data_IF_665066098167
#
_entry.id   IF_665066098167
#
_cell.length_a   1.000
_cell.length_b   1.000
_cell.length_c   1.000
_cell.angle_alpha   90.00
_cell.angle_beta   90.00
_cell.angle_gamma   90.00
#
_symmetry.space_group_name_H-M   'P 1'
#
loop_
_entity.id
_entity.type
_entity.pdbx_description
1 polymer ?
#
# COMPACT_ATOMS: atom_id res chain seq x y z
N UNK A 1 6.74 -14.65 12.06
CA UNK A 1 6.24 -15.32 10.93
C UNK A 1 4.26 -14.77 10.53
N UNK A 2 3.78 -13.90 9.89
CA UNK A 2 2.59 -12.92 9.50
C UNK A 2 2.46 -13.80 8.45
N UNK A 3 1.56 -15.36 8.59
CA UNK A 3 0.75 -15.48 7.54
C UNK A 3 -0.62 -15.87 7.85
N UNK A 4 -1.51 -15.03 6.78
CA UNK A 4 -2.86 -14.97 6.95
C UNK A 4 -3.72 -15.56 6.16
N UNK A 5 -4.46 -16.26 6.54
CA UNK A 5 -5.41 -17.20 5.45
C UNK A 5 -6.80 -16.26 5.21
N UNK A 6 -6.92 -16.20 3.84
CA UNK A 6 -7.73 -15.53 3.41
C UNK A 6 -9.02 -16.29 2.63
N UNK A 7 -9.97 -15.85 3.18
CA UNK A 7 -11.49 -17.27 2.76
C UNK A 7 -12.48 -15.88 2.91
N UNK A 8 -13.98 -16.52 2.11
CA UNK A 8 -15.09 -16.03 2.60
C UNK A 8 -15.37 -16.46 4.03
N UNK A 9 -15.83 -15.59 4.87
CA UNK A 9 -16.25 -15.78 6.35
C UNK A 9 -17.66 -15.13 5.71
N UNK A 10 -18.76 -15.65 6.83
CA UNK A 10 -20.85 -15.50 6.48
C UNK A 10 -20.70 -14.08 6.12
N UNK A 11 -20.22 -13.08 6.60
CA UNK A 11 -20.33 -11.81 6.75
C UNK A 11 -20.08 -11.51 4.91
N UNK A 12 -18.74 -11.54 4.53
CA UNK A 12 -18.91 -11.30 3.11
C UNK A 12 -19.30 -12.19 2.05
N UNK A 13 -19.43 -13.17 2.55
CA UNK A 13 -20.97 -14.38 1.60
C UNK A 13 -22.13 -13.98 1.69
N UNK A 14 -22.19 -13.03 2.26
CA UNK A 14 -24.17 -12.47 2.25
C UNK A 14 -23.87 -10.99 1.67
N UNK A 15 -23.37 -10.39 1.00
CA UNK A 15 -23.06 -9.36 0.23
C UNK A 15 -22.04 -8.42 1.21
N UNK A 16 -21.12 -8.66 1.88
CA UNK A 16 -19.82 -8.19 2.33
C UNK A 16 -19.13 -8.36 1.15
N UNK A 17 -18.02 -7.54 1.30
CA UNK A 17 -16.92 -7.21 0.53
C UNK A 17 -16.07 -8.26 0.89
N UNK A 18 -15.51 -8.80 -0.47
CA UNK A 18 -14.23 -10.05 -0.58
C UNK A 18 -13.29 -9.61 0.04
N UNK A 19 -12.91 -10.41 0.68
CA UNK A 19 -11.32 -10.72 1.69
C UNK A 19 -10.56 -10.88 0.23
N UNK A 20 -10.78 -11.29 -0.41
CA UNK A 20 -9.70 -11.71 -1.48
C UNK A 20 -9.40 -10.30 -2.24
N UNK A 21 -10.58 -9.64 -2.98
CA UNK A 21 -10.26 -8.38 -3.39
C UNK A 21 -9.87 -7.07 -2.77
N UNK A 22 -10.31 -7.24 -0.99
CA UNK A 22 -9.65 -6.04 0.04
C UNK A 22 -8.02 -6.43 0.15
N UNK A 23 -8.05 -7.59 0.14
CA UNK A 23 -6.40 -7.84 0.24
C UNK A 23 -5.67 -7.94 -1.12
N UNK A 24 -6.34 -7.75 -2.22
CA UNK A 24 -5.43 -7.72 -3.39
C UNK A 24 -5.57 -6.27 -3.66
N UNK A 25 -6.45 -5.23 -3.41
CA UNK A 25 -6.24 -4.22 -3.75
C UNK A 25 -4.93 -3.64 -2.67
N UNK A 26 -5.25 -4.15 -1.49
CA UNK A 26 -3.90 -3.73 -0.28
C UNK A 26 -2.57 -3.96 -0.93
N UNK A 27 -2.70 -5.02 -1.49
CA UNK A 27 -0.97 -5.51 -2.24
C UNK A 27 -0.27 -4.59 -3.42
N UNK A 28 -1.50 -4.44 -4.34
CA UNK A 28 -0.82 -4.06 -5.48
C UNK A 28 -1.03 -2.05 -5.31
N UNK A 29 -1.63 -1.81 -4.88
CA UNK A 29 -2.39 -0.33 -4.82
C UNK A 29 -0.64 0.19 -4.47
N UNK A 30 -0.40 1.36 -5.64
CA UNK A 30 1.36 1.92 -6.10
C UNK A 30 2.46 1.06 -5.83
N UNK A 31 2.41 -0.21 -6.17
CA UNK A 31 3.23 -1.15 -6.42
C UNK A 31 3.77 -1.59 -7.48
N UNK A 32 5.15 -2.47 -7.18
CA UNK A 32 5.34 -2.87 -8.53
C UNK A 32 4.52 -4.74 -8.64
N UNK A 33 3.80 -4.85 -9.46
CA UNK A 33 2.77 -6.42 -9.47
C UNK A 33 3.62 -7.16 -10.22
N UNK A 34 4.08 -8.72 -9.71
CA UNK A 34 4.08 -9.10 -10.87
C UNK A 34 2.68 -10.30 -10.34
N UNK A 35 2.70 -11.02 -11.37
CA UNK A 35 0.79 -11.63 -11.45
C UNK A 35 1.06 -12.93 -12.19
N UNK A 36 0.44 -13.63 -11.94
CA UNK A 36 0.71 -15.65 -12.49
C UNK A 36 -0.62 -15.95 -12.13
N UNK A 37 -0.93 -16.02 -13.23
CA UNK A 37 -2.57 -16.91 -13.23
C UNK A 37 -2.94 -17.31 -14.49
N UNK A 38 -3.26 -18.81 -14.60
CA UNK A 38 -4.03 -18.98 -16.24
C UNK A 38 -5.10 -18.57 -16.51
N UNK A 39 -6.20 -18.18 -15.54
CA UNK A 39 -7.60 -17.81 -15.34
C UNK A 39 -7.72 -16.23 -15.23
N UNK A 40 -7.87 -15.40 -16.31
CA UNK A 40 -8.75 -13.79 -15.52
C UNK A 40 -9.29 -13.80 -16.33
N UNK A 41 -10.03 -12.77 -15.43
CA UNK A 41 -11.03 -11.90 -16.47
C UNK A 41 -10.22 -10.70 -16.67
N UNK A 42 -10.53 -9.86 -17.78
CA UNK A 42 -10.19 -8.36 -18.17
C UNK A 42 -10.56 -7.16 -17.63
N UNK A 43 -11.76 -7.56 -16.79
CA UNK A 43 -12.16 -6.59 -16.07
C UNK A 43 -11.79 -6.47 -14.37
N UNK A 44 -11.59 -7.52 -13.97
CA UNK A 44 -10.16 -7.67 -12.80
C UNK A 44 -9.27 -7.47 -12.94
N UNK A 45 -8.14 -7.82 -13.78
CA UNK A 45 -7.21 -7.83 -14.33
C UNK A 45 -7.01 -6.03 -14.48
N UNK A 46 -7.97 -5.32 -15.38
CA UNK A 46 -7.52 -3.64 -14.93
C UNK A 46 -8.00 -3.44 -13.93
N UNK A 47 -8.87 -3.61 -12.74
CA UNK A 47 -8.79 -2.65 -11.62
C UNK A 47 -7.84 -3.02 -10.96
N UNK A 48 -6.74 -4.19 -11.24
CA UNK A 48 -5.48 -4.39 -10.48
C UNK A 48 -4.19 -3.78 -11.04
N UNK A 49 -4.19 -3.42 -12.88
CA UNK A 49 -3.42 -2.23 -13.56
C UNK A 49 -3.43 -0.76 -12.75
N UNK A 50 -4.65 -0.69 -12.68
CA UNK A 50 -5.60 0.74 -12.52
C UNK A 50 -4.57 1.21 -11.21
N UNK A 51 -4.35 0.22 -10.52
CA UNK A 51 -4.22 0.45 -8.65
C UNK A 51 -2.36 0.37 -8.86
N UNK A 52 -1.91 -0.80 -9.70
CA UNK A 52 -0.61 -0.87 -9.59
C UNK A 52 0.78 0.49 -10.21
N UNK A 53 1.30 0.74 -9.80
CA UNK A 53 2.55 1.53 -10.51
C UNK A 53 2.80 0.90 -11.61
N UNK A 54 3.71 -0.35 -11.65
CA UNK A 54 3.89 -1.14 -12.97
C UNK A 54 3.37 -2.43 -12.71
N UNK A 55 3.28 -3.18 -13.76
CA UNK A 55 2.61 -4.32 -13.54
C UNK A 55 3.46 -5.69 -14.66
N UNK A 56 3.47 -6.78 -14.21
CA UNK A 56 3.68 -7.81 -14.97
C UNK A 56 2.94 -8.60 -15.14
N UNK A 57 2.92 -9.55 -16.22
CA UNK A 57 1.91 -10.77 -15.97
C UNK A 57 2.39 -11.81 -16.53
N UNK A 58 2.61 -12.99 -16.10
CA UNK A 58 3.17 -14.31 -16.61
C UNK A 58 1.60 -15.27 -16.55
N UNK A 59 1.34 -15.40 -18.10
CA UNK A 59 -0.09 -16.52 -18.34
C UNK A 59 0.16 -17.77 -19.46
N UNK A 60 -0.94 -18.58 -19.05
CA UNK A 60 -1.49 -19.31 -20.39
C UNK A 60 -1.91 -18.70 -21.33
N UNK A 61 -1.80 -17.82 -22.08
CA UNK A 61 -2.71 -17.27 -22.98
C UNK A 61 -3.24 -18.04 -23.64
N UNK A 62 -3.47 -18.43 -24.05
CA UNK A 62 -4.15 -20.06 -25.00
C UNK A 62 -5.23 -20.28 -23.90
N UNK A 63 -4.68 -20.58 -23.17
CA UNK A 63 -5.89 -21.10 -22.07
C UNK A 63 -6.98 -20.07 -21.69
N UNK A 64 -6.05 -18.67 -21.33
CA UNK A 64 -6.88 -17.35 -20.79
C UNK A 64 -8.07 -17.08 -21.66
N UNK A 65 -7.65 -17.28 -23.59
CA UNK A 65 -8.28 -16.98 -24.81
C UNK A 65 -9.39 -17.95 -24.36
N UNK A 66 -9.45 -19.14 -24.81
CA UNK A 66 -10.13 -20.22 -25.04
C UNK A 66 -11.05 -20.70 -23.69
N UNK A 67 -10.91 -20.32 -22.62
CA UNK A 67 -11.99 -20.39 -21.55
C UNK A 67 -12.78 -19.14 -21.32
N UNK A 68 -13.02 -18.41 -22.69
CA UNK A 68 -13.70 -17.31 -22.75
C UNK A 68 -15.01 -17.34 -24.08
N UNK A 69 -15.89 -17.24 -23.83
CA UNK A 69 -17.12 -16.88 -25.26
C UNK A 69 -16.12 -16.32 -26.46
N UNK A 70 -16.90 -15.99 -27.10
CA UNK A 70 -16.36 -15.00 -28.20
C UNK A 70 -15.87 -13.78 -28.61
N UNK A 71 -16.96 -13.10 -27.77
CA UNK A 71 -17.16 -11.43 -27.20
C UNK A 71 -16.03 -11.40 -26.26
N UNK A 72 -15.52 -12.15 -25.38
CA UNK A 72 -14.87 -12.14 -24.50
C UNK A 72 -13.23 -12.31 -24.60
N UNK A 73 -12.84 -13.01 -26.00
CA UNK A 73 -12.03 -13.58 -26.47
C UNK A 73 -11.51 -12.55 -27.26
N UNK A 74 -12.33 -11.70 -28.31
CA UNK A 74 -12.01 -10.40 -28.61
C UNK A 74 -10.94 -9.77 -28.20
N UNK A 75 -12.53 -9.13 -26.50
CA UNK A 75 -11.92 -8.26 -25.63
C UNK A 75 -10.60 -8.32 -24.82
N UNK A 76 -10.03 -9.88 -25.00
CA UNK A 76 -8.84 -10.48 -24.43
C UNK A 76 -7.61 -10.22 -25.50
N UNK A 77 -8.15 -10.74 -26.72
CA UNK A 77 -7.09 -10.49 -27.51
C UNK A 77 -7.06 -8.88 -27.56
N UNK A 78 -7.37 -7.76 -27.29
CA UNK A 78 -7.50 -6.24 -27.55
C UNK A 78 -6.62 -5.96 -26.65
N UNK A 79 -6.90 -6.61 -25.20
CA UNK A 79 -6.26 -6.08 -24.27
C UNK A 79 -4.50 -6.75 -24.28
N UNK A 80 -4.07 -7.91 -24.70
CA UNK A 80 -3.41 -8.35 -24.69
C UNK A 80 -2.24 -7.43 -25.83
N UNK A 81 -2.37 -7.23 -27.03
CA UNK A 81 -2.35 -6.63 -27.84
C UNK A 81 -1.85 -5.11 -27.38
N UNK A 82 -2.49 -4.10 -26.66
CA UNK A 82 -2.37 -3.20 -26.09
C UNK A 82 -1.22 -3.24 -25.08
N UNK A 83 -1.11 -4.53 -24.35
CA UNK A 83 0.22 -4.83 -23.27
C UNK A 83 0.95 -5.40 -23.46
N UNK A 84 1.72 -5.68 -24.52
CA UNK A 84 2.77 -6.83 -24.98
C UNK A 84 3.70 -6.91 -24.49
N UNK A 85 4.55 -5.54 -23.63
CA UNK A 85 5.83 -5.55 -22.94
C UNK A 85 5.13 -6.00 -21.93
N UNK A 86 4.07 -6.16 -21.25
CA UNK A 86 3.74 -6.50 -19.58
C UNK A 86 3.45 -7.94 -19.71
N UNK A 87 3.33 -8.55 -20.68
CA UNK A 87 2.36 -10.27 -21.08
C UNK A 87 3.32 -11.17 -21.74
N UNK A 88 3.55 -11.75 -20.67
CA UNK A 88 4.47 -13.44 -21.45
C UNK A 88 3.66 -14.36 -21.64
N UNK A 89 3.49 -15.05 -22.47
CA UNK A 89 3.30 -16.96 -22.64
C UNK A 89 3.68 -17.82 -21.99
N UNK A 90 3.34 -18.14 -20.50
CA UNK A 90 3.66 -19.82 -20.37
C UNK A 90 3.20 -20.73 -20.48
N UNK A 91 2.90 -21.78 -21.34
CA UNK A 91 2.08 -22.91 -21.65
C UNK A 91 2.00 -23.70 -20.01
N UNK A 92 0.70 -24.18 -19.90
CA UNK A 92 0.15 -25.05 -18.56
C UNK A 92 0.50 -24.65 -17.50
N UNK A 93 1.14 -22.90 -17.31
CA UNK A 93 0.98 -22.53 -15.96
C UNK A 93 0.07 -22.60 -15.39
N UNK A 94 -0.29 -23.26 -14.04
CA UNK A 94 -1.37 -23.44 -13.45
C UNK A 94 -1.22 -22.67 -11.94
N UNK A 95 -0.12 -21.74 -11.97
CA UNK A 95 0.24 -21.03 -10.21
C UNK A 95 -0.81 -19.86 -10.56
N UNK A 96 -0.97 -19.35 -9.53
CA UNK A 96 -2.29 -18.23 -9.33
C UNK A 96 -1.32 -17.48 -7.89
N UNK A 97 -1.09 -16.34 -8.34
CA UNK A 97 0.06 -16.24 -7.71
C UNK A 97 0.05 -14.21 -7.75
N UNK A 98 0.06 -13.58 -7.17
CA UNK A 98 0.25 -11.62 -6.89
C UNK A 98 1.46 -11.89 -5.79
N UNK A 99 2.67 -10.73 -6.52
CA UNK A 99 3.99 -10.56 -5.13
C UNK A 99 4.03 -9.01 -5.91
N UNK A 100 3.95 -7.93 -4.70
CA UNK A 100 4.08 -6.95 -4.35
C UNK A 100 5.54 -5.99 -3.71
N UNK A 101 6.33 -5.69 -3.71
CA UNK A 101 7.15 -5.18 -3.03
C UNK A 101 7.56 -6.11 -1.68
N UNK A 102 6.84 -5.92 -0.54
CA UNK A 102 6.60 -6.69 0.87
C UNK A 102 5.92 -7.33 0.85
N UNK A 103 5.11 -7.82 0.14
CA UNK A 103 3.85 -9.14 0.51
C UNK A 103 3.29 -10.07 -0.74
N UNK A 104 2.99 -11.04 -1.04
CA UNK A 104 2.46 -11.90 -1.95
C UNK A 104 1.50 -12.85 -1.11
N UNK A 105 0.34 -12.89 -2.52
CA UNK A 105 -0.79 -13.34 -2.13
C UNK A 105 -0.71 -14.74 -2.44
N UNK A 106 -1.28 -16.01 -2.55
CA UNK A 106 -1.16 -17.46 -2.95
C UNK A 106 -2.15 -17.98 -2.81
N UNK A 107 -2.95 -19.11 -4.11
CA UNK A 107 -4.24 -19.84 -3.81
C UNK A 107 -4.46 -20.54 -4.26
N UNK A 108 -5.84 -21.00 -4.59
CA UNK A 108 -6.53 -21.60 -5.43
C UNK A 108 -7.51 -20.64 -6.14
N UNK A 109 -7.38 -19.73 -5.72
CA UNK A 109 -8.54 -18.00 -6.81
C UNK A 109 -7.95 -18.12 -8.11
N UNK A 110 -8.49 -18.10 -8.99
CA UNK A 110 -8.37 -17.47 -10.17
C UNK A 110 -8.45 -16.29 -10.15
N UNK A 111 -8.41 -14.86 -10.91
CA UNK A 111 -8.43 -13.83 -10.88
C UNK A 111 -9.49 -13.07 -11.90
N UNK A 112 -10.91 -14.11 -11.22
CA UNK A 112 -12.16 -14.01 -12.36
C UNK A 112 -13.12 -13.18 -11.31
N UNK A 113 -13.86 -12.27 -11.82
CA UNK A 113 -15.44 -11.75 -10.95
C UNK A 113 -16.10 -13.46 -9.88
N UNK A 114 -15.66 -14.25 -10.88
CA UNK A 114 -16.42 -15.19 -9.82
C UNK A 114 -15.21 -15.99 -8.87
N UNK A 115 -14.00 -16.30 -9.28
CA UNK A 115 -13.10 -16.63 -7.93
C UNK A 115 -12.74 -15.54 -7.02
N UNK A 116 -13.39 -14.47 -7.01
CA UNK A 116 -12.92 -13.44 -6.42
C UNK A 116 -14.05 -13.49 -5.25
N UNK A 117 -15.33 -13.39 -5.61
CA UNK A 117 -16.65 -13.08 -5.26
C UNK A 117 -17.63 -14.68 -4.71
N UNK A 118 -17.76 -15.11 -5.88
CA UNK A 118 -18.97 -16.60 -5.65
C UNK A 118 -18.41 -17.72 -5.28
N UNK A 119 -16.86 -17.95 -5.18
CA UNK A 119 -15.89 -19.29 -4.94
C UNK A 119 -16.12 -19.62 -3.76
N UNK A 120 -16.14 -20.85 -3.26
CA UNK A 120 -15.04 -21.43 -1.91
C UNK A 120 -14.04 -21.66 -2.42
N UNK A 121 -12.96 -20.92 -2.47
CA UNK A 121 -11.68 -20.60 -2.74
C UNK A 121 -10.76 -20.24 -1.15
N UNK A 122 -9.09 -21.07 -1.31
CA UNK A 122 -8.80 -20.09 -0.32
C UNK A 122 -7.36 -19.91 -0.75
N UNK A 123 -6.60 -18.40 0.07
CA UNK A 123 -5.52 -18.21 0.03
C UNK A 123 -4.73 -18.03 1.62
N UNK A 124 -3.06 -17.59 0.83
CA UNK A 124 -2.72 -16.86 1.69
C UNK A 124 -2.13 -15.73 1.65
N UNK A 125 -2.05 -14.89 2.42
CA UNK A 125 -1.09 -13.46 2.42
C UNK A 125 0.11 -13.95 3.07
N UNK A 126 1.21 -13.62 2.54
CA UNK A 126 2.72 -13.96 2.80
C UNK A 126 3.47 -12.18 3.10
N UNK A 127 3.51 -11.90 3.97
CA UNK A 127 4.51 -11.15 4.62
C UNK A 127 5.75 -10.75 4.91
N UNK A 128 6.24 -12.14 4.89
CA UNK A 128 7.68 -12.66 5.36
C UNK A 128 8.77 -12.19 4.46
N UNK A 129 9.51 -11.40 4.82
CA UNK A 129 10.62 -11.03 3.84
C UNK A 129 11.34 -12.06 2.82
N UNK A 130 11.97 -13.03 3.26
CA UNK A 130 12.40 -14.10 2.70
C UNK A 130 11.49 -14.72 1.79
N UNK A 131 10.54 -15.30 2.17
CA UNK A 131 9.36 -16.11 1.63
C UNK A 131 8.85 -14.71 -0.02
N UNK A 132 8.68 -13.50 0.25
CA UNK A 132 8.03 -13.07 -0.72
C UNK A 132 9.28 -12.36 -1.54
N UNK A 133 10.87 -12.52 -0.86
CA UNK A 133 12.18 -12.82 -1.86
C UNK A 133 12.48 -14.02 -2.93
N UNK A 134 11.98 -14.89 -1.96
CA UNK A 134 11.83 -16.42 -3.02
C UNK A 134 11.10 -16.04 -4.07
N UNK A 135 9.52 -15.83 -4.05
CA UNK A 135 8.41 -15.49 -4.53
C UNK A 135 8.99 -14.60 -5.63
N UNK A 136 9.37 -13.44 -5.30
CA UNK A 136 10.15 -11.97 -7.05
C UNK A 136 10.87 -12.86 -7.87
N UNK A 137 12.05 -13.79 -6.98
CA UNK A 137 13.09 -14.53 -7.96
C UNK A 137 11.95 -15.69 -8.70
N UNK A 138 11.83 -16.32 -7.83
CA UNK A 138 10.69 -17.47 -8.86
C UNK A 138 9.82 -16.81 -9.80
N UNK A 139 9.30 -15.72 -9.63
CA UNK A 139 8.14 -14.82 -10.67
C UNK A 139 9.71 -14.53 -11.88
N UNK A 140 10.97 -14.31 -11.11
CA UNK A 140 11.84 -13.25 -12.34
C UNK A 140 12.21 -14.55 -13.32
N UNK A 141 12.11 -15.52 -12.81
CA UNK A 141 12.66 -17.04 -13.47
C UNK A 141 11.88 -17.28 -14.30
N UNK A 142 10.55 -17.55 -14.12
CA UNK A 142 9.33 -17.64 -14.95
C UNK A 142 9.12 -16.46 -15.89
N UNK A 143 9.65 -15.15 -15.69
CA UNK A 143 9.39 -14.39 -16.77
C UNK A 143 10.51 -14.63 -17.64
N UNK A 144 11.86 -14.70 -17.36
CA UNK A 144 12.68 -15.09 -18.18
C UNK A 144 12.55 -16.18 -19.32
N UNK A 145 11.94 -17.23 -18.59
CA UNK A 145 11.74 -18.57 -19.19
C UNK A 145 10.37 -18.42 -19.79
N UNK A 146 9.78 -17.14 -20.01
CA UNK A 146 8.45 -17.44 -20.93
C UNK A 146 8.83 -16.36 -22.14
N UNK A 147 7.58 -16.41 -23.15
CA UNK A 147 7.74 -15.84 -24.67
C UNK A 147 6.96 -14.34 -24.53
N UNK A 148 7.55 -13.58 -24.49
CA UNK A 148 6.56 -12.42 -24.95
C UNK A 148 5.62 -12.70 -26.58
N UNK A 149 4.33 -12.38 -25.88
CA UNK A 149 3.56 -12.48 -27.33
C UNK A 149 3.68 -11.94 -28.57
N UNK A 150 3.70 -12.92 -29.57
CA UNK A 150 3.60 -12.15 -30.61
C UNK A 150 2.43 -12.02 -31.22
N UNK A 151 1.99 -10.49 -31.93
CA UNK A 151 1.07 -10.17 -32.69
C UNK A 151 0.60 -11.06 -33.26
N UNK A 152 1.60 -11.85 -34.35
CA UNK A 152 1.06 -12.89 -35.78
C UNK A 152 0.80 -14.08 -35.29
N UNK A 153 1.25 -14.29 -34.48
CA UNK A 153 0.67 -15.88 -33.72
C UNK A 153 -0.34 -15.98 -32.98
N UNK A 154 -0.81 -14.38 -32.16
CA UNK A 154 -2.03 -14.21 -31.19
C UNK A 154 -3.29 -14.71 -32.35
N UNK A 155 -2.91 -13.36 -33.16
CA UNK A 155 -3.85 -13.54 -34.63
C UNK A 155 -4.76 -15.23 -34.97
N UNK A 156 -2.87 -15.38 -35.63
CA UNK A 156 -3.62 -16.61 -36.18
C UNK A 156 -4.13 -17.61 -35.33
N UNK A 157 -3.86 -17.83 -33.99
CA UNK A 157 -4.39 -18.10 -33.08
C UNK A 157 -5.58 -18.12 -32.64
N UNK A 158 -6.48 -16.90 -32.31
CA UNK A 158 -7.27 -16.60 -31.92
C UNK A 158 -8.49 -16.61 -33.13
N UNK A 159 -8.13 -16.51 -34.69
CA UNK A 159 -8.85 -16.93 -35.75
C UNK A 159 -8.85 -18.19 -36.19
N UNK A 160 -7.75 -19.43 -35.68
CA UNK A 160 -8.19 -20.46 -34.96
C UNK A 160 -8.98 -21.50 -34.64
N UNK A 161 -9.37 -20.89 -33.75
CA UNK A 161 -10.67 -21.18 -32.89
C UNK A 161 -11.89 -19.97 -32.66
N UNK A 162 -12.41 -19.35 -33.55
CA UNK A 162 -12.99 -18.16 -33.72
C UNK A 162 -14.41 -19.49 -33.81
N UNK A 163 -14.29 -20.71 -34.63
CA UNK A 163 -15.42 -21.37 -34.91
C UNK A 163 -16.06 -22.46 -33.45
N UNK A 164 -15.05 -22.20 -32.63
CA UNK A 164 -15.12 -23.33 -31.49
C UNK A 164 -16.20 -22.99 -30.25
N UNK A 165 -17.13 -23.70 -30.30
CA UNK A 165 -18.26 -23.31 -29.37
C UNK A 165 -17.49 -22.84 -27.64
N UNK A 166 -18.46 -22.10 -26.98
CA UNK A 166 -17.94 -21.23 -25.67
C UNK A 166 -17.89 -22.22 -24.77
N UNK A 167 -17.12 -22.41 -24.15
CA UNK A 167 -16.84 -23.37 -22.99
C UNK A 167 -18.28 -22.31 -21.84
N UNK A 168 -19.10 -22.90 -21.67
CA UNK A 168 -19.76 -23.07 -21.05
C UNK A 168 -21.60 -22.69 -21.37
N UNK A 169 -22.04 -22.68 -22.36
CA UNK A 169 -23.42 -22.46 -23.00
C UNK A 169 -24.46 -24.34 -22.64
N UNK A 170 -23.74 -25.20 -22.23
CA UNK A 170 -24.89 -26.40 -21.87
C UNK A 170 -24.55 -26.62 -20.35
N UNK A 171 -24.92 -25.61 -19.58
CA UNK A 171 -25.43 -26.16 -18.18
C UNK A 171 -26.63 -27.58 -18.62
N UNK A 172 -26.39 -28.06 -17.83
CA UNK A 172 -26.76 -29.34 -17.49
C UNK A 172 -28.51 -28.66 -16.93
N UNK A 173 -29.25 -28.92 -17.55
CA UNK A 173 -30.99 -28.39 -17.07
C UNK A 173 -31.12 -29.09 -15.64
N UNK A 174 -30.65 -30.29 -15.24
CA UNK A 174 -30.41 -30.87 -14.05
C UNK A 174 -29.37 -30.43 -12.70
N UNK A 175 -29.30 -29.78 -12.09
CA UNK A 175 -28.10 -30.19 -11.17
C UNK A 175 -28.00 -30.95 -10.15
N UNK A 176 -27.29 -31.57 -9.54
CA UNK A 176 -27.30 -32.45 -8.05
C UNK A 176 -27.48 -31.47 -7.43
N UNK A 177 -28.10 -31.70 -6.32
CA UNK A 177 -28.67 -30.67 -4.94
C UNK A 177 -27.47 -30.56 -3.92
N UNK A 178 -27.35 -29.74 -3.98
CA UNK A 178 -25.94 -29.15 -2.73
C UNK A 178 -27.02 -28.61 -1.25
N UNK A 179 -26.65 -28.41 -0.67
CA UNK A 179 -26.87 -27.53 1.11
C UNK A 179 -25.88 -26.94 1.24
N UNK A 180 -24.49 -26.60 0.25
CA UNK A 180 -23.59 -25.39 0.46
C UNK A 180 -24.59 -24.13 -0.05
N UNK A 181 -24.16 -22.82 1.16
CA UNK A 181 -24.62 -21.59 0.62
C UNK A 181 -23.83 -21.12 -0.73
N UNK A 182 -24.64 -20.75 -0.96
CA UNK A 182 -23.77 -19.40 -2.68
C UNK A 182 -22.94 -18.65 -1.87
N UNK A 183 -22.04 -17.90 -2.13
CA UNK A 183 -21.28 -16.80 -1.98
C UNK A 183 -21.59 -15.76 -2.96
N UNK A 184 -21.78 -14.70 -2.22
CA UNK A 184 -22.22 -13.67 -3.06
C UNK A 184 -21.77 -12.37 -2.15
N UNK A 185 -20.29 -11.84 -2.85
CA UNK A 185 -19.00 -11.01 -2.22
C UNK A 185 -19.56 -9.89 -2.58
N UNK A 186 -19.10 -8.38 -2.49
CA UNK A 186 -18.93 -7.56 -3.21
C UNK A 186 -17.48 -7.08 -3.66
N UNK A 187 -16.98 -5.95 -4.91
CA UNK A 187 -15.39 -5.76 -4.66
C UNK A 187 -15.23 -4.19 -3.71
N UNK A 188 -14.05 -4.17 -3.56
CA UNK A 188 -13.93 -2.54 -2.74
C UNK A 188 -14.45 -1.77 -4.34
N UNK A 189 -14.57 -0.50 -3.71
CA UNK A 189 -14.92 0.64 -4.35
C UNK A 189 -13.53 0.69 -4.42
N UNK A 190 -13.00 0.85 -5.96
CA UNK A 190 -11.73 1.24 -6.31
C UNK A 190 -12.37 3.03 -6.88
N UNK A 191 -13.14 3.51 -7.31
CA UNK A 191 -13.82 4.72 -7.46
C UNK A 191 -13.80 5.40 -6.34
N UNK A 192 -14.43 4.86 -5.37
CA UNK A 192 -14.48 5.67 -4.50
C UNK A 192 -13.25 6.37 -3.57
N UNK A 193 -12.02 5.31 -3.47
CA UNK A 193 -10.29 5.50 -3.45
C UNK A 193 -10.26 6.62 -4.48
N UNK A 194 -10.53 6.35 -5.49
CA UNK A 194 -9.86 7.77 -6.76
C UNK A 194 -10.16 8.93 -6.54
N UNK A 195 -11.59 9.16 -6.43
CA UNK A 195 -12.65 10.30 -6.27
C UNK A 195 -12.30 10.90 -4.88
N UNK A 196 -11.71 9.95 -3.64
CA UNK A 196 -11.16 10.44 -2.11
C UNK A 196 -9.78 10.83 -2.12
N UNK A 197 -9.02 11.08 -3.21
CA UNK A 197 -7.65 10.88 -3.59
C UNK A 197 -7.87 12.63 -4.57
N UNK A 198 -8.94 12.31 -5.27
CA UNK A 198 -8.90 13.67 -5.92
C UNK A 198 -9.62 14.57 -5.39
N UNK A 199 -10.49 14.44 -4.43
CA UNK A 199 -11.37 15.35 -3.67
C UNK A 199 -10.06 16.45 -2.48
N UNK A 200 -9.33 14.97 -2.03
CA UNK A 200 -8.29 15.81 -0.94
C UNK A 200 -7.27 16.52 -2.14
N UNK A 201 -7.05 16.16 -2.90
CA UNK A 201 -5.95 17.24 -3.90
C UNK A 201 -6.71 18.92 -4.30
N UNK A 202 -8.21 18.65 -4.46
CA UNK A 202 -8.99 19.25 -4.94
C UNK A 202 -8.63 20.75 -4.12
N UNK A 203 -9.14 19.96 -2.23
CA UNK A 203 -9.69 20.99 -1.11
C UNK A 203 -8.42 21.43 -0.70
N UNK A 204 -7.23 20.97 -1.10
CA UNK A 204 -6.12 21.41 -0.29
C UNK A 204 -4.71 21.48 -1.22
N UNK A 205 -5.41 21.82 -2.78
CA UNK A 205 -3.86 22.31 -3.78
C UNK A 205 -2.87 23.31 -3.32
N UNK A 206 -3.02 24.17 -2.48
CA UNK A 206 -1.85 25.35 -1.95
C UNK A 206 -0.99 24.43 -1.13
N UNK A 207 -1.79 23.86 -0.21
CA UNK A 207 -1.15 22.55 0.56
C UNK A 207 -0.12 21.82 0.20
N UNK A 208 -0.98 21.08 -0.98
CA UNK A 208 0.06 20.17 -1.42
C UNK A 208 0.63 20.54 -2.36
N UNK A 209 1.13 21.78 -3.11
CA UNK A 209 1.86 22.53 -3.80
C UNK A 209 3.05 22.61 -2.47
N UNK A 210 2.95 23.05 -1.56
CA UNK A 210 4.11 23.72 -0.59
C UNK A 210 4.88 22.28 0.44
N UNK A 211 3.48 21.33 0.44
CA UNK A 211 4.37 19.90 0.67
C UNK A 211 5.14 18.94 -0.15
N UNK A 212 4.62 19.30 -1.95
CA UNK A 212 5.59 18.73 -2.42
C UNK A 212 7.29 19.62 -2.47
N UNK A 213 6.58 20.81 -2.14
CA UNK A 213 8.17 21.91 -2.45
C UNK A 213 9.30 22.06 -1.41
N UNK A 214 8.74 21.27 0.04
CA UNK A 214 9.16 21.16 1.31
C UNK A 214 9.97 19.58 1.09
N UNK A 215 9.13 18.61 0.56
CA UNK A 215 9.57 17.36 0.48
C UNK A 215 11.19 17.61 -0.16
N UNK A 216 11.04 18.33 -1.29
CA UNK A 216 11.98 18.56 -2.39
C UNK A 216 13.24 19.49 -1.89
N UNK A 217 13.24 20.14 -0.91
CA UNK A 217 13.79 20.99 -0.37
C UNK A 217 14.35 20.33 1.15
N UNK A 218 14.09 18.95 1.76
CA UNK A 218 14.22 18.67 2.48
C UNK A 218 15.33 17.04 2.46
N UNK A 219 14.95 16.58 1.02
CA UNK A 219 15.70 15.32 0.87
C UNK A 219 15.44 14.95 -0.88
N UNK A 220 16.01 14.36 -1.32
CA UNK A 220 16.42 13.29 -2.90
C UNK A 220 15.98 12.16 -2.65
N UNK A 221 15.82 12.06 -1.66
CA UNK A 221 15.81 10.19 -1.10
C UNK A 221 14.17 10.20 -0.75
N UNK A 222 13.51 9.33 -1.46
CA UNK A 222 12.02 9.04 -1.35
C UNK A 222 11.86 7.78 -0.51
N UNK A 223 12.49 7.01 -0.29
CA UNK A 223 12.81 5.79 0.72
C UNK A 223 12.91 6.46 2.01
N UNK A 224 13.57 7.98 2.34
CA UNK A 224 13.66 8.61 3.70
C UNK A 224 12.43 9.24 4.10
N UNK A 225 11.66 9.55 3.50
CA UNK A 225 10.49 10.33 3.37
C UNK A 225 9.32 9.58 3.98
N UNK A 226 9.51 8.31 2.90
CA UNK A 226 8.28 7.55 3.34
C UNK A 226 8.60 6.89 4.57
N UNK A 227 9.93 6.73 5.16
CA UNK A 227 10.04 5.92 6.44
C UNK A 227 9.80 6.93 7.57
N UNK A 228 9.95 8.39 7.48
CA UNK A 228 9.54 9.46 8.16
C UNK A 228 7.51 9.50 8.34
N UNK A 229 6.71 9.38 7.34
CA UNK A 229 5.53 9.26 7.42
C UNK A 229 5.59 7.91 7.78
N UNK A 230 6.25 6.42 7.62
CA UNK A 230 5.81 5.62 8.60
C UNK A 230 6.09 5.54 9.61
N UNK A 231 6.99 6.23 10.23
CA UNK A 231 7.29 6.92 11.77
C UNK A 231 6.50 7.53 12.25
N UNK A 232 5.74 8.70 11.62
CA UNK A 232 4.66 9.57 12.45
C UNK A 232 3.35 8.57 12.30
N UNK A 233 2.95 7.36 11.22
CA UNK A 233 1.67 6.65 11.36
C UNK A 233 1.83 5.72 12.77
N UNK A 234 3.33 5.23 12.76
CA UNK A 234 3.27 4.26 13.74
C UNK A 234 2.58 4.92 15.52
N UNK A 235 3.10 6.66 15.20
CA UNK A 235 2.53 7.70 16.49
C UNK A 235 1.24 7.69 16.44
N UNK A 236 0.43 7.81 15.28
CA UNK A 236 -0.77 8.36 15.11
C UNK A 236 -1.89 7.16 15.31
N UNK A 237 -1.41 5.65 14.83
CA UNK A 237 -1.87 4.44 15.36
C UNK A 237 -1.70 4.19 16.89
N UNK A 238 -0.61 4.55 17.52
CA UNK A 238 -0.54 4.15 18.70
C UNK A 238 -1.41 5.36 19.53
N UNK A 239 -1.75 6.28 19.25
CA UNK A 239 -2.21 7.22 19.99
C UNK A 239 -3.58 7.25 19.77
N UNK A 240 -4.42 7.00 18.49
CA UNK A 240 -5.68 6.72 17.84
C UNK A 240 -6.27 8.27 17.80
N UNK A 241 -5.43 9.63 17.67
CA UNK A 241 -5.47 10.21 17.16
C UNK A 241 -5.93 10.33 15.67
N UNK A 242 -6.98 11.27 15.56
CA UNK A 242 -7.49 11.72 14.57
C UNK A 242 -6.99 12.97 13.98
N UNK A 243 -7.52 13.51 12.68
CA UNK A 243 -6.69 14.76 11.91
C UNK A 243 -7.69 15.56 12.79
N UNK A 244 -8.75 15.66 13.37
CA UNK A 244 -9.67 16.48 13.81
C UNK A 244 -9.31 16.70 15.17
N UNK A 245 -8.64 15.85 16.11
CA UNK A 245 -8.49 15.39 17.19
C UNK A 245 -8.11 17.50 17.52
N UNK A 246 -8.21 17.81 19.09
CA UNK A 246 -7.98 19.11 19.10
C UNK A 246 -6.37 18.91 19.81
N UNK A 247 -5.62 17.94 19.94
CA UNK A 247 -4.13 18.33 20.59
C UNK A 247 -3.69 17.40 19.06
N UNK A 248 -3.87 16.99 18.51
CA UNK A 248 -3.26 16.62 16.95
C UNK A 248 -3.38 17.61 16.16
N UNK A 249 -1.69 18.18 16.13
CA UNK A 249 -0.98 19.43 14.75
C UNK A 249 0.03 18.91 14.41
N UNK A 250 -0.43 18.09 12.93
CA UNK A 250 0.54 18.11 11.60
C UNK A 250 0.50 19.45 11.03
N UNK A 251 1.74 19.91 10.80
CA UNK A 251 2.00 21.44 10.06
C UNK A 251 2.68 21.12 8.82
N UNK A 252 2.85 22.41 8.19
CA UNK A 252 3.86 23.15 6.99
C UNK A 252 4.43 24.28 7.26
N UNK A 253 5.54 24.17 8.16
CA UNK A 253 6.34 25.65 8.32
C UNK A 253 6.92 26.91 7.29
N UNK A 254 6.73 27.79 7.53
CA UNK A 254 6.99 28.62 6.18
C UNK A 254 8.77 28.66 6.53
N UNK A 255 9.63 27.88 7.50
CA UNK A 255 10.48 28.36 8.12
C UNK A 255 11.18 26.63 8.01
N UNK A 256 11.35 25.39 7.75
CA UNK A 256 11.89 24.45 7.88
C UNK A 256 11.13 23.43 8.88
N UNK A 257 10.18 22.81 7.96
CA UNK A 257 9.45 21.39 8.06
C UNK A 257 8.10 21.12 8.52
N UNK A 258 7.97 20.01 7.63
CA UNK A 258 6.40 19.49 8.25
C UNK A 258 6.98 18.98 10.19
N UNK A 259 6.00 19.47 10.75
CA UNK A 259 6.33 18.46 12.11
C UNK A 259 4.92 18.46 12.97
N UNK A 260 4.70 17.52 13.53
CA UNK A 260 4.11 16.69 14.16
C UNK A 260 3.98 16.97 16.01
N UNK A 261 2.97 17.70 16.21
CA UNK A 261 3.07 18.55 17.75
C UNK A 261 1.59 18.10 18.36
N UNK A 262 1.79 17.20 19.52
CA UNK A 262 0.96 16.97 20.44
C UNK A 262 0.73 18.13 21.46
N UNK A 263 -0.32 18.76 21.50
CA UNK A 263 -0.80 19.75 22.60
C UNK A 263 0.33 20.67 22.64
N UNK A 264 1.36 21.17 23.14
CA UNK A 264 2.00 22.26 23.18
C UNK A 264 3.48 22.16 22.69
N UNK A 265 3.85 20.54 22.51
CA UNK A 265 5.28 20.67 21.96
C UNK A 265 5.42 19.48 20.71
N UNK A 266 6.27 19.99 20.03
CA UNK A 266 6.78 19.06 18.84
C UNK A 266 6.61 17.35 19.36
N UNK A 267 6.09 16.21 19.01
CA UNK A 267 7.38 15.05 19.34
C UNK A 267 7.89 14.87 17.85
N UNK A 268 7.66 14.95 17.04
CA UNK A 268 7.91 14.56 15.61
C UNK A 268 8.58 15.72 14.92
N UNK A 269 9.88 15.88 14.22
CA UNK A 269 10.22 16.70 13.46
C UNK A 269 11.33 16.23 12.32
N UNK A 270 11.51 16.36 11.06
CA UNK A 270 12.40 16.70 10.39
C UNK A 270 13.34 18.10 10.46
N UNK A 271 14.71 17.44 10.41
CA UNK A 271 15.43 18.80 10.35
C UNK A 271 15.84 18.64 8.91
N UNK A 272 16.69 20.05 8.34
CA UNK A 272 17.18 20.51 6.91
C UNK A 272 18.05 19.90 6.46
N UNK A 273 18.68 18.72 7.61
CA UNK A 273 19.94 17.95 6.64
C UNK A 273 19.66 16.37 6.79
N UNK A 274 18.15 16.45 6.83
CA UNK A 274 17.89 14.49 6.62
C UNK A 274 18.32 14.00 7.67
N UNK A 275 18.08 14.52 8.90
CA UNK A 275 18.13 14.64 10.77
C UNK A 275 16.98 14.62 11.18
N UNK A 276 16.76 13.59 12.01
CA UNK A 276 15.30 13.32 12.96
C UNK A 276 15.09 14.26 14.20
N UNK A 277 14.38 15.10 14.64
CA UNK A 277 14.68 15.44 15.76
C UNK A 277 13.08 14.23 16.83
N UNK A 278 13.46 14.05 17.50
CA UNK A 278 12.07 13.33 18.65
C UNK A 278 11.90 14.03 19.95
N UNK A 279 10.73 13.97 20.35
CA UNK A 279 10.76 14.58 22.21
C UNK A 279 11.26 13.06 22.75
N UNK A 280 11.87 12.80 24.05
CA UNK A 280 12.06 12.14 24.48
C UNK A 280 11.92 12.53 26.39
N UNK A 281 11.93 11.36 26.97
CA UNK A 281 11.62 11.77 28.35
C UNK A 281 13.19 11.81 29.16
N UNK A 282 13.22 12.32 30.18
CA UNK A 282 14.43 13.33 31.05
C UNK A 282 15.18 11.82 31.68
N UNK A 283 14.95 10.38 31.47
CA UNK A 283 15.03 9.66 31.85
C UNK A 283 15.61 8.94 30.87
N UNK A 284 15.92 9.15 29.58
CA UNK A 284 16.41 8.58 28.43
C UNK A 284 17.74 8.46 28.76
N UNK A 285 18.73 7.36 28.72
CA UNK A 285 20.12 7.89 29.12
C UNK A 285 21.55 8.29 28.10
N UNK A 286 21.93 9.61 28.53
CA UNK A 286 23.10 10.29 27.77
C UNK A 286 23.92 9.27 27.49
N UNK A 287 24.20 8.17 27.91
CA UNK A 287 25.43 7.19 27.29
C UNK A 287 25.06 6.52 26.22
N UNK A 288 23.72 6.13 26.30
CA UNK A 288 23.28 6.14 24.44
C UNK A 288 23.73 6.69 23.71
N UNK A 289 23.93 8.28 23.65
CA UNK A 289 23.66 8.75 22.52
C UNK A 289 25.11 8.64 21.34
N UNK A 290 25.73 8.16 21.63
CA UNK A 290 27.24 8.04 20.92
C UNK A 290 25.97 6.22 20.10
N UNK A 291 25.65 5.55 20.58
CA UNK A 291 25.04 4.11 19.77
C UNK A 291 24.31 4.32 18.97
N UNK A 292 23.06 5.55 19.70
CA UNK A 292 21.92 5.34 19.41
C UNK A 292 22.35 6.60 18.13
N UNK A 293 23.22 7.22 17.66
CA UNK A 293 23.68 8.51 16.95
C UNK A 293 23.02 9.61 17.03
N UNK A 294 22.60 10.49 18.46
CA UNK A 294 22.41 11.19 18.90
C UNK A 294 23.36 12.46 18.58
N UNK A 295 22.60 13.11 17.63
CA UNK A 295 24.10 14.58 17.23
C UNK A 295 23.48 15.60 17.92
N UNK A 296 22.84 16.37 18.36
CA UNK A 296 22.24 17.16 19.09
C UNK A 296 20.84 17.31 19.88
N UNK A 297 21.66 17.74 21.44
CA UNK A 297 20.62 17.95 22.69
C UNK A 297 19.70 19.72 22.32
N UNK A 298 18.61 19.59 22.28
CA UNK A 298 18.57 21.04 22.15
C UNK A 298 17.77 21.62 24.01
N UNK A 299 18.96 22.45 24.50
CA UNK A 299 18.56 22.23 26.05
C UNK A 299 17.53 23.44 26.56
N UNK A 300 17.60 24.32 25.74
CA UNK A 300 16.01 25.54 25.85
C UNK A 300 14.52 24.91 25.45
N UNK A 301 14.86 23.89 25.06
CA UNK A 301 13.70 23.62 24.88
C UNK A 301 12.80 22.79 26.18
N UNK A 302 11.30 22.50 26.35
CA UNK A 302 10.19 22.21 26.83
C UNK A 302 10.57 22.38 28.47
N UNK A 303 10.64 23.44 28.81
CA UNK A 303 10.66 23.94 30.52
C UNK A 303 9.26 24.33 31.12
N UNK A 304 8.70 24.13 32.07
CA UNK A 304 7.63 24.92 32.63
C UNK A 304 8.12 24.98 34.31
N UNK A 305 8.03 26.34 34.76
CA UNK A 305 8.49 27.14 35.99
C UNK A 305 9.84 26.90 35.74
N UNK A 306 10.78 27.25 34.90
CA UNK A 306 12.35 26.97 34.98
C UNK A 306 12.53 25.57 35.27
N UNK A 307 11.85 24.49 35.04
CA UNK A 307 12.30 23.04 35.31
C UNK A 307 12.28 22.33 33.91
N UNK A 308 12.75 21.91 33.54
CA UNK A 308 12.57 20.75 32.28
C UNK A 308 12.08 19.57 32.86
N UNK A 309 11.34 18.83 31.76
CA UNK A 309 10.45 18.37 31.60
C UNK A 309 10.22 17.17 30.74
N UNK A 310 11.19 17.52 29.85
CA UNK A 310 11.21 16.53 28.26
C UNK A 310 12.84 17.10 27.89
N UNK A 311 13.19 16.02 26.99
CA UNK A 311 14.34 16.65 26.17
C UNK A 311 13.75 16.71 24.38
N UNK A 312 14.43 17.50 24.09
CA UNK A 312 14.61 17.19 22.29
C UNK A 312 16.10 16.98 21.31
N UNK A 313 15.56 15.55 21.20
CA UNK A 313 16.91 14.91 20.69
C UNK A 313 16.90 14.74 19.03
N UNK A 314 17.96 14.96 18.55
CA UNK A 314 18.34 14.98 16.99
C UNK A 314 19.59 13.84 16.90
N UNK A 315 18.79 12.93 15.76
CA UNK A 315 19.37 11.62 15.68
C UNK A 315 19.78 11.86 14.09
N UNK A 316 20.99 11.23 13.68
CA UNK A 316 21.69 11.24 12.58
C UNK A 316 21.07 10.07 11.76
N UNK A 317 20.04 10.04 10.50
CA UNK A 317 19.41 9.33 10.24
C UNK A 317 19.14 9.83 8.60
N UNK A 318 20.18 9.83 7.90
CA UNK A 318 20.50 10.75 6.63
C UNK A 318 19.68 9.79 5.36
N UNK A 319 19.76 8.07 5.61
CA UNK A 319 19.43 7.69 5.00
C UNK A 319 18.21 6.33 4.71
N UNK A 320 18.21 6.33 5.94
CA UNK A 320 17.16 5.45 6.08
C UNK A 320 16.30 6.21 7.79
N UNK A 321 15.23 5.64 8.07
CA UNK A 321 14.87 6.40 9.09
C UNK A 321 14.27 5.18 10.39
N UNK A 322 15.32 4.32 10.87
CA UNK A 322 15.31 3.32 11.40
C UNK A 322 15.95 3.27 12.98
N UNK A 323 14.68 2.95 13.87
CA UNK A 323 15.03 3.35 15.68
C UNK A 323 14.88 1.65 16.36
N UNK A 324 15.94 1.64 17.28
CA UNK A 324 16.20 0.23 18.03
C UNK A 324 14.72 0.43 18.58
N UNK A 325 13.63 -0.18 19.02
CA UNK A 325 12.67 -0.76 19.41
C UNK A 325 12.62 0.13 20.63
N UNK A 326 13.73 -0.22 21.96
CA UNK A 326 13.94 0.46 22.78
C UNK A 326 13.81 2.08 23.00
N UNK A 327 14.49 2.84 22.11
CA UNK A 327 14.31 4.38 21.66
C UNK A 327 12.78 4.64 21.52
N UNK A 328 12.14 3.65 20.72
CA UNK A 328 10.56 3.98 20.00
C UNK A 328 9.91 4.14 21.35
N UNK A 329 10.04 3.01 22.35
CA UNK A 329 9.37 3.23 23.76
C UNK A 329 9.46 4.15 24.57
N UNK A 330 10.83 4.58 24.46
CA UNK A 330 11.00 5.87 25.32
C UNK A 330 10.32 7.22 24.06
N UNK A 331 10.42 7.11 23.02
CA UNK A 331 9.60 8.60 22.39
C UNK A 331 8.18 8.35 22.69
N UNK A 332 7.55 7.01 22.31
CA UNK A 332 6.54 6.79 22.89
C UNK A 332 5.73 6.99 24.17
N UNK A 333 6.49 6.80 25.04
CA UNK A 333 6.31 7.18 26.29
C UNK A 333 6.20 8.88 26.83
N UNK A 334 7.19 9.62 25.93
CA UNK A 334 7.14 11.23 25.85
C UNK A 334 6.24 11.60 25.50
N UNK A 335 5.48 10.62 24.36
CA UNK A 335 3.95 11.32 23.53
C UNK A 335 2.86 11.12 24.45
N UNK A 336 3.00 9.96 24.87
CA UNK A 336 1.77 9.41 26.13
C UNK A 336 1.73 10.88 27.11
N UNK A 337 2.97 11.26 27.86
CA UNK A 337 2.64 12.09 28.62
C UNK A 337 2.85 13.44 28.11
N UNK A 338 2.50 14.10 27.03
CA UNK A 338 1.81 15.28 26.13
C UNK A 338 0.41 14.89 26.21
N UNK A 339 -0.02 13.91 25.76
CA UNK A 339 -1.49 13.18 25.72
C UNK A 339 -2.13 13.22 27.00
N UNK A 340 -1.37 13.34 28.31
CA UNK A 340 -2.28 13.25 29.58
C UNK A 340 -1.80 14.68 30.16
N UNK A 341 -0.85 15.52 29.21
CA UNK A 341 -0.64 17.02 30.04
C UNK A 341 -1.74 17.93 29.59
N UNK A 342 -2.43 17.50 28.61
CA UNK A 342 -3.56 18.66 27.89
C UNK A 342 -4.65 18.18 27.59
N UNK A 343 -5.24 19.15 26.96
CA UNK A 343 -7.26 18.77 25.90
C UNK A 343 -6.44 19.18 24.59
N UNK A 344 -5.85 20.44 23.99
CA UNK A 344 -6.30 21.22 23.53
C UNK A 344 -4.80 21.51 23.04
N UNK A 345 -4.27 21.67 21.74
CA UNK A 345 -2.79 22.52 21.43
C UNK A 345 -3.19 23.83 20.86
N UNK A 346 -2.48 24.74 21.44
CA UNK A 346 -2.26 25.97 20.47
C UNK A 346 -2.25 26.43 19.62
N UNK A 347 -1.62 25.37 18.61
CA UNK A 347 -0.90 25.13 17.35
C UNK A 347 -1.81 25.05 16.14
N UNK A 348 -3.01 24.86 16.70
CA UNK A 348 -4.34 23.89 15.83
C UNK A 348 -4.38 24.89 14.97
N UNK A 349 -4.62 26.17 14.70
CA UNK A 349 -4.49 27.01 13.63
C UNK A 349 -3.10 26.88 12.41
N UNK A 350 -2.41 26.22 12.73
CA UNK A 350 -1.64 25.78 12.14
C UNK A 350 -1.70 24.28 11.25
N UNK A 351 -2.51 23.75 12.02
CA UNK A 351 -2.68 22.18 11.40
C UNK A 351 -3.35 22.72 9.88
N UNK A 352 -2.52 21.36 9.48
CA UNK A 352 -2.40 20.87 7.71
C UNK A 352 -2.92 19.92 7.43
N UNK A 353 -4.42 19.40 7.28
CA UNK A 353 -5.11 17.93 7.41
C UNK A 353 -3.75 17.35 6.51
N UNK A 354 -3.12 17.97 5.07
CA UNK A 354 -3.13 17.17 4.41
C UNK A 354 -1.93 16.69 4.43
N UNK A 355 -1.17 17.06 5.57
CA UNK A 355 0.10 16.24 6.50
C UNK A 355 -0.26 14.97 7.00
N UNK A 356 -1.78 15.12 7.60
CA UNK A 356 -2.52 13.48 7.89
C UNK A 356 -2.71 12.73 7.04
N UNK A 357 -3.57 13.37 6.27
CA UNK A 357 -3.39 12.70 4.65
C UNK A 357 -2.24 11.81 4.50
N UNK A 358 -1.28 12.74 4.10
CA UNK A 358 -0.12 12.06 3.81
C UNK A 358 0.34 10.88 4.77
N UNK A 359 -0.01 10.80 6.05
CA UNK A 359 0.69 9.50 6.63
C UNK A 359 -0.17 8.64 6.85
N UNK A 360 -1.73 8.81 6.81
CA UNK A 360 -2.58 8.04 7.16
C UNK A 360 -3.15 7.84 5.62
N UNK A 361 -3.39 7.85 4.52
CA UNK A 361 -3.37 8.09 3.17
C UNK A 361 -2.70 7.13 2.43
N UNK A 362 -2.34 5.74 2.14
CA UNK A 362 -0.88 5.54 1.42
C UNK A 362 -1.42 5.67 -0.06
N UNK A 363 -2.74 6.01 -0.45
CA UNK A 363 -2.89 6.73 -1.60
C UNK A 363 -2.46 7.82 -2.27
N UNK A 364 -2.87 8.90 -1.26
CA UNK A 364 -2.12 10.06 -1.31
C UNK A 364 -1.26 10.44 -1.26
N UNK A 365 -0.70 9.33 -0.07
CA UNK A 365 1.07 9.80 0.16
C UNK A 365 1.93 8.91 -1.54
N UNK A 366 1.59 8.04 -2.02
CA UNK A 366 1.82 7.59 -2.86
C UNK A 366 2.51 8.25 -4.05
N UNK A 367 0.94 8.83 -4.65
CA UNK A 367 1.11 9.95 -5.53
C UNK A 367 1.70 11.57 -4.95
N UNK A 368 1.76 11.96 -3.87
CA UNK A 368 2.03 12.63 -3.48
C UNK A 368 3.91 12.57 -3.32
N UNK A 369 4.58 11.39 -3.66
CA UNK A 369 5.86 11.04 -3.82
C UNK A 369 6.03 11.02 -4.84
N UNK A 370 4.57 10.11 -5.76
CA UNK A 370 5.33 9.91 -7.30
C UNK A 370 5.42 11.52 -8.23
N UNK A 371 4.68 12.42 -7.62
CA UNK A 371 4.60 13.65 -8.17
C UNK A 371 5.97 14.55 -7.80
N UNK A 372 6.79 14.41 -6.38
CA UNK A 372 7.50 15.40 -5.87
C UNK A 372 8.92 14.34 -7.06
N UNK A 373 9.08 13.28 -6.67
CA UNK A 373 10.53 12.35 -7.27
C UNK A 373 10.24 12.07 -8.73
N UNK A 374 9.28 12.75 -9.53
CA UNK A 374 9.99 12.28 -11.23
C UNK A 374 11.49 12.83 -11.22
#
# INVERSE_FOLDING_TARGET
MSTKLIYHIKESSAGGISPFDKTITEIVKNKNVCIVCPYISVGYLGRITQLANTWHLVTDVEEWIISHNIKQRQSTKNFILDNLSDIHHYKDIHAKVIVADDKAFIGSSNLTAKGIRERVEMSVLIEEKEQVCELQRWFKDLWIGSESVKTQDLEKYVSSIESLPSSGMDRPIASLPSKATSINAKLVDVEAINIQVSDILTNNQESHERLIKWIKKITSNRDWINDYFDLAREMIDFTELTSDDPMLVTSITKNDGIGIIIGQRYVLKPQSNGRIGLIMPLDYDQQNYNTDRVVHEAEDYFFRNKIREARWLVFERTDRIKFHENIKIYWKKAVLSELERGKISGFKQYHEPIVYEAIMNPTYRAKLLDETFI
#
